data_IF_847677936195
#
_entry.id   IF_847677936195
#
_cell.length_a   1.000
_cell.length_b   1.000
_cell.length_c   1.000
_cell.angle_alpha   90.00
_cell.angle_beta   90.00
_cell.angle_gamma   90.00
#
_symmetry.space_group_name_H-M   'P 1'
#
loop_
_entity.id
_entity.type
_entity.pdbx_description
1 polymer ?
#
# COMPACT_ATOMS: atom_id res chain seq x y z
N UNK A 1 14.37 6.69 6.08
CA UNK A 1 13.31 7.07 5.46
C UNK A 1 13.17 6.28 4.30
N UNK A 2 11.41 6.58 3.79
CA UNK A 2 10.83 6.17 2.95
C UNK A 2 9.23 6.99 2.01
N UNK A 3 8.94 6.26 1.20
CA UNK A 3 8.00 7.32 0.83
C UNK A 3 6.37 7.28 1.71
N UNK A 4 6.82 5.88 1.98
CA UNK A 4 5.68 5.65 3.13
C UNK A 4 5.43 6.77 4.43
N UNK A 5 7.37 7.08 4.69
CA UNK A 5 6.76 7.86 5.97
C UNK A 5 6.81 9.50 5.67
N UNK A 6 6.57 9.88 4.39
CA UNK A 6 6.26 10.80 4.10
C UNK A 6 5.01 11.56 3.61
N UNK A 7 4.41 12.19 4.56
CA UNK A 7 2.96 12.61 4.21
C UNK A 7 2.76 13.82 3.69
N UNK A 8 2.12 14.11 2.64
CA UNK A 8 1.67 15.65 2.03
C UNK A 8 0.72 15.75 2.51
N UNK A 9 0.42 16.70 3.37
CA UNK A 9 -0.86 18.07 4.06
C UNK A 9 -0.66 19.52 3.40
N UNK A 10 -1.94 20.18 3.80
CA UNK A 10 -1.76 21.28 2.69
C UNK A 10 -1.02 22.37 3.40
N UNK A 11 -0.55 22.11 4.63
CA UNK A 11 0.70 23.12 4.83
C UNK A 11 1.90 22.85 4.63
N UNK A 12 2.16 21.28 3.50
CA UNK A 12 3.20 21.01 2.71
C UNK A 12 3.86 19.66 3.85
N UNK A 13 4.48 18.83 3.82
CA UNK A 13 4.85 17.89 3.51
C UNK A 13 5.70 17.32 5.37
N UNK A 14 5.10 16.17 5.75
CA UNK A 14 5.22 16.30 7.38
C UNK A 14 6.09 14.66 6.97
N UNK A 15 6.92 14.65 7.95
CA UNK A 15 7.39 13.19 8.20
C UNK A 15 6.74 12.71 9.40
N UNK A 16 6.12 11.07 9.20
CA UNK A 16 5.77 10.72 9.89
C UNK A 16 6.05 9.75 10.89
N UNK A 17 7.44 9.24 10.89
CA UNK A 17 7.97 8.21 11.48
C UNK A 17 9.51 8.45 10.95
N UNK A 18 9.68 8.81 12.64
CA UNK A 18 11.76 9.01 12.92
C UNK A 18 12.02 7.61 13.35
N UNK A 19 11.29 6.92 13.41
CA UNK A 19 11.80 5.47 13.91
C UNK A 19 12.82 5.16 13.95
N UNK A 20 13.77 4.99 15.13
CA UNK A 20 15.26 4.41 14.84
C UNK A 20 15.60 5.61 15.44
N UNK A 21 15.30 6.86 15.79
CA UNK A 21 16.30 8.09 16.17
C UNK A 21 17.01 7.50 17.49
N UNK A 22 18.21 7.31 17.39
CA UNK A 22 19.00 6.27 18.37
C UNK A 22 18.59 5.59 19.25
N UNK A 23 19.25 3.84 18.73
CA UNK A 23 19.85 3.09 19.17
C UNK A 23 21.39 3.03 18.80
N UNK A 24 21.53 2.87 20.28
CA UNK A 24 23.35 2.99 20.44
C UNK A 24 23.57 1.94 20.37
N UNK A 25 24.64 1.47 19.44
CA UNK A 25 25.38 0.27 19.38
C UNK A 25 25.66 -1.20 20.15
N UNK A 26 23.88 -1.36 20.24
CA UNK A 26 23.38 -2.94 21.44
C UNK A 26 22.56 -3.36 20.97
N UNK A 27 21.87 -3.40 19.62
CA UNK A 27 21.08 -4.63 19.51
C UNK A 27 21.33 -4.68 17.72
N UNK A 28 22.41 -5.24 17.56
CA UNK A 28 22.96 -6.64 16.87
C UNK A 28 22.21 -7.27 16.86
N UNK A 29 20.88 -7.99 17.06
CA UNK A 29 20.40 -8.82 16.77
C UNK A 29 20.09 -9.27 14.96
N UNK A 30 20.37 -10.20 14.71
CA UNK A 30 21.20 -11.13 13.82
C UNK A 30 19.44 -10.58 12.77
N UNK A 31 20.05 -9.79 11.45
CA UNK A 31 19.23 -10.17 9.62
C UNK A 31 19.69 -11.60 9.89
N UNK A 32 18.53 -12.25 9.77
CA UNK A 32 19.12 -13.46 9.42
C UNK A 32 18.84 -13.72 7.86
N UNK A 33 19.86 -13.58 7.58
CA UNK A 33 20.12 -14.17 5.65
C UNK A 33 20.58 -15.30 5.94
N UNK A 34 20.07 -16.27 6.93
CA UNK A 34 20.95 -18.22 6.86
C UNK A 34 20.08 -18.72 5.26
N UNK A 35 20.62 -19.01 4.67
CA UNK A 35 20.25 -19.86 3.27
C UNK A 35 19.04 -20.73 3.56
N UNK A 36 18.41 -19.58 2.58
CA UNK A 36 16.87 -19.88 2.84
C UNK A 36 16.44 -22.09 2.39
N UNK A 37 15.71 -22.06 3.79
CA UNK A 37 14.92 -23.60 4.05
C UNK A 37 14.07 -23.39 3.70
N UNK A 38 13.42 -24.20 2.38
CA UNK A 38 12.08 -24.21 2.06
C UNK A 38 10.87 -24.70 2.83
N UNK A 39 10.26 -23.79 4.07
CA UNK A 39 9.32 -24.09 4.71
C UNK A 39 8.93 -23.23 5.31
N UNK A 40 7.63 -22.52 4.57
CA UNK A 40 7.21 -21.78 5.28
C UNK A 40 6.32 -21.11 6.28
N UNK A 41 6.07 -20.46 7.50
CA UNK A 41 4.87 -19.83 8.14
C UNK A 41 5.55 -18.75 9.00
N UNK A 42 6.27 -18.21 9.50
CA UNK A 42 6.70 -17.61 10.64
C UNK A 42 7.34 -16.89 10.15
N UNK A 43 8.12 -16.22 9.02
CA UNK A 43 8.66 -14.95 9.25
C UNK A 43 8.33 -14.33 7.44
N UNK A 44 6.79 -14.10 7.11
CA UNK A 44 6.57 -13.66 5.98
C UNK A 44 6.34 -11.90 6.25
N UNK A 45 5.92 -11.87 7.82
CA UNK A 45 5.88 -10.33 7.77
C UNK A 45 6.70 -9.14 7.25
N UNK A 46 7.74 -9.65 8.45
CA UNK A 46 9.44 -9.37 8.13
C UNK A 46 9.76 -8.77 6.89
N UNK A 47 9.54 -10.44 6.75
CA UNK A 47 10.67 -10.57 5.23
C UNK A 47 9.55 -9.61 3.95
N UNK A 48 8.52 -8.95 4.17
CA UNK A 48 7.68 -8.37 3.51
C UNK A 48 8.00 -6.83 3.71
N UNK A 49 8.39 -6.11 5.39
CA UNK A 49 8.59 -4.84 5.36
C UNK A 49 10.12 -4.90 5.06
N UNK A 50 11.05 -5.76 5.16
CA UNK A 50 12.40 -6.03 4.90
C UNK A 50 12.28 -5.24 2.95
N UNK A 51 11.74 -6.22 2.44
CA UNK A 51 11.01 -5.96 1.05
C UNK A 51 11.17 -4.30 0.23
N UNK A 52 10.15 -4.14 0.86
CA UNK A 52 9.50 -2.52 0.87
C UNK A 52 10.07 -1.40 1.22
N UNK A 53 11.32 -1.51 2.01
CA UNK A 53 12.20 -0.77 2.60
C UNK A 53 13.83 -0.70 1.72
N UNK A 54 14.31 -2.28 1.44
CA UNK A 54 15.72 -2.51 1.09
C UNK A 54 15.99 -1.36 -0.62
N UNK A 55 14.90 -0.72 -0.89
CA UNK A 55 15.14 0.22 -2.13
C UNK A 55 16.17 1.43 -1.68
N UNK A 56 15.55 2.01 -0.09
CA UNK A 56 15.66 2.98 0.11
C UNK A 56 16.77 2.82 1.58
N UNK A 57 17.36 1.81 1.98
CA UNK A 57 18.69 1.39 2.97
C UNK A 57 19.99 1.61 1.90
N UNK A 58 20.24 2.18 3.03
CA UNK A 58 22.08 2.55 2.31
C UNK A 58 23.09 1.39 2.36
N UNK A 59 23.56 1.59 1.31
CA UNK A 59 24.47 0.13 1.26
C UNK A 59 25.53 -0.22 2.13
N UNK A 60 25.85 0.33 3.43
CA UNK A 60 26.51 0.56 4.59
C UNK A 60 25.56 -0.32 5.44
N UNK A 61 24.60 0.03 5.94
CA UNK A 61 23.49 -0.91 6.31
C UNK A 61 23.15 -2.36 6.17
N UNK A 62 22.86 -2.49 4.86
CA UNK A 62 22.97 -3.91 3.96
C UNK A 62 24.03 -4.63 4.38
N UNK A 63 25.41 -4.08 4.43
CA UNK A 63 26.61 -4.75 4.40
C UNK A 63 27.19 -4.50 6.19
N UNK A 64 25.73 -4.82 7.11
CA UNK A 64 26.12 -4.16 8.55
C UNK A 64 27.37 -3.58 9.16
N UNK A 65 27.91 -2.64 8.40
CA UNK A 65 29.09 -1.83 8.70
C UNK A 65 28.21 -0.57 9.74
N UNK A 66 29.63 -0.06 10.66
CA UNK A 66 29.12 1.12 10.65
C UNK A 66 28.49 2.60 10.16
N UNK A 67 27.33 3.02 10.23
CA UNK A 67 26.41 4.47 9.93
C UNK A 67 26.12 5.15 10.49
N UNK A 68 26.78 6.21 10.11
CA UNK A 68 25.94 7.82 10.74
C UNK A 68 24.68 8.41 9.87
N UNK A 69 24.33 9.53 10.03
CA UNK A 69 23.39 10.14 9.34
C UNK A 69 23.36 10.52 7.79
N UNK A 70 24.59 9.64 6.98
CA UNK A 70 24.28 10.03 6.02
C UNK A 70 23.89 8.68 4.75
N UNK A 71 23.65 7.80 5.46
CA UNK A 71 22.76 7.00 5.79
C UNK A 71 21.42 7.24 5.07
N UNK A 72 20.87 8.34 6.53
CA UNK A 72 19.44 8.79 5.81
C UNK A 72 19.92 10.22 4.37
N UNK A 73 20.60 10.40 4.40
CA UNK A 73 21.50 11.39 2.57
C UNK A 73 20.78 10.38 1.61
N UNK A 74 21.41 9.40 1.76
CA UNK A 74 21.10 8.04 0.95
C UNK A 74 19.40 7.56 0.51
N UNK A 75 18.90 7.60 1.71
CA UNK A 75 17.80 6.99 1.88
C UNK A 75 16.63 8.32 0.93
N UNK A 76 17.11 9.52 1.47
CA UNK A 76 16.54 10.85 0.88
C UNK A 76 16.77 10.97 -1.06
N UNK A 77 17.99 10.69 -1.30
CA UNK A 77 18.34 10.40 -2.66
C UNK A 77 17.10 9.57 -3.57
N UNK A 78 17.36 8.44 -2.47
CA UNK A 78 16.71 6.90 -3.29
C UNK A 78 14.71 7.90 -3.31
N UNK A 79 14.43 8.19 -2.48
CA UNK A 79 13.23 8.81 -2.51
C UNK A 79 12.92 9.67 -3.61
N UNK A 80 13.71 10.80 -3.74
CA UNK A 80 13.80 11.84 -4.55
C UNK A 80 13.95 11.43 -5.97
N UNK A 81 14.69 10.49 -6.15
CA UNK A 81 14.97 9.78 -7.44
C UNK A 81 13.40 9.30 -7.59
N UNK A 82 12.78 8.54 -6.99
CA UNK A 82 11.36 7.98 -7.42
C UNK A 82 10.87 8.87 -7.26
N UNK A 83 10.50 10.03 -6.48
CA UNK A 83 9.59 11.43 -7.20
C UNK A 83 9.72 11.50 -8.68
N UNK A 84 10.38 11.93 -9.10
CA UNK A 84 11.25 12.26 -10.24
C UNK A 84 11.13 11.10 -11.51
N UNK A 85 11.90 10.09 -11.41
CA UNK A 85 11.62 8.89 -12.32
C UNK A 85 10.17 8.18 -12.44
N UNK A 86 9.21 8.33 -11.30
CA UNK A 86 7.78 7.69 -11.19
C UNK A 86 8.43 5.96 -11.05
N UNK A 87 9.46 5.92 -10.41
CA UNK A 87 9.74 4.52 -9.98
C UNK A 87 11.04 4.71 -9.20
N UNK A 88 11.55 3.30 -7.91
CA UNK A 88 12.40 3.43 -7.18
C UNK A 88 13.71 3.09 -8.03
N UNK A 89 14.74 3.71 -7.38
CA UNK A 89 16.12 3.98 -7.96
C UNK A 89 16.45 2.76 -8.29
N UNK A 90 16.33 1.22 -7.53
CA UNK A 90 17.03 0.12 -7.39
C UNK A 90 15.32 -1.10 -7.09
N UNK A 91 16.20 -1.54 -8.22
CA UNK A 91 14.75 -2.12 -8.50
C UNK A 91 15.34 -4.06 -8.61
N UNK A 92 14.51 -5.20 -8.51
CA UNK A 92 14.60 -6.50 -8.83
C UNK A 92 13.48 -7.23 -8.75
N UNK A 93 13.47 -8.66 -9.12
CA UNK A 93 12.22 -9.50 -8.70
C UNK A 93 12.41 -10.43 -7.98
N UNK A 94 13.43 -10.09 -6.77
CA UNK A 94 13.84 -10.54 -5.54
C UNK A 94 14.28 -10.24 -4.38
N UNK A 95 14.66 -9.89 -3.42
CA UNK A 95 15.10 -9.37 -2.02
C UNK A 95 16.74 -9.37 -2.75
N UNK A 96 17.22 -10.38 -2.78
CA UNK A 96 18.34 -10.08 -2.97
C UNK A 96 18.80 -9.59 -4.48
N UNK A 97 18.24 -9.36 -5.04
CA UNK A 97 18.69 -8.59 -6.47
C UNK A 97 18.60 -6.95 -5.95
N UNK A 98 17.67 -6.62 -5.24
CA UNK A 98 17.07 -5.42 -4.71
C UNK A 98 18.55 -4.96 -4.15
N UNK A 99 19.05 -6.05 -2.96
CA UNK A 99 20.19 -6.00 -2.58
C UNK A 99 21.70 -5.56 -3.32
N UNK A 100 21.67 -6.24 -4.45
CA UNK A 100 22.73 -6.15 -5.36
C UNK A 100 22.85 -5.11 -5.99
N UNK A 101 21.19 -4.53 -6.37
CA UNK A 101 20.54 -3.22 -7.05
C UNK A 101 21.94 -2.06 -6.49
N UNK A 102 21.13 -1.95 -4.98
CA UNK A 102 21.42 -1.14 -3.99
C UNK A 102 22.56 -1.26 -4.10
N UNK A 103 23.56 -2.40 -4.24
CA UNK A 103 24.98 -2.40 -3.89
C UNK A 103 26.02 -1.89 -4.49
N UNK A 104 25.33 -2.03 -5.63
CA UNK A 104 26.44 -1.66 -7.10
C UNK A 104 25.54 -1.39 -8.57
N UNK A 105 24.42 -1.01 -8.58
CA UNK A 105 24.09 -0.32 -9.55
C UNK A 105 24.11 1.35 -9.34
N UNK A 106 24.48 2.04 -10.14
CA UNK A 106 24.54 3.73 -10.05
C UNK A 106 23.44 3.76 -10.87
N UNK A 107 22.34 4.79 -10.68
CA UNK A 107 20.83 4.96 -11.58
C UNK A 107 21.04 6.27 -12.44
N UNK A 108 20.94 5.75 -13.52
CA UNK A 108 20.83 6.76 -15.43
C UNK A 108 20.44 8.02 -14.55
N UNK A 109 20.22 9.10 -15.65
CA UNK A 109 20.23 10.20 -15.82
C UNK A 109 18.27 10.51 -15.69
N UNK A 110 17.94 10.95 -14.92
CA UNK A 110 16.26 11.09 -15.18
C UNK A 110 16.03 12.10 -16.67
N UNK A 111 15.02 11.92 -17.99
CA UNK A 111 15.05 12.52 -18.38
C UNK A 111 14.03 13.95 -18.27
N UNK A 112 14.70 14.74 -18.35
CA UNK A 112 13.75 16.60 -18.26
C UNK A 112 14.26 16.92 -17.19
N UNK A 113 15.26 16.21 -15.98
CA UNK A 113 15.85 16.83 -14.97
C UNK A 113 16.78 17.51 -15.53
N UNK A 114 17.27 18.61 -14.45
CA UNK A 114 18.27 19.68 -14.93
C UNK A 114 19.83 18.64 -14.03
N UNK A 115 20.59 18.93 -15.30
CA UNK A 115 22.22 18.70 -14.81
C UNK A 115 22.85 19.01 -12.72
N UNK A 116 21.57 20.20 -12.65
CA UNK A 116 22.36 20.33 -11.26
C UNK A 116 21.26 19.51 -10.60
N UNK A 117 19.72 19.47 -10.45
CA UNK A 117 19.59 18.78 -9.74
C UNK A 117 19.82 16.84 -9.96
N UNK A 118 19.98 16.33 -10.75
CA UNK A 118 20.19 15.08 -10.93
C UNK A 118 21.74 14.73 -10.19
N UNK A 119 23.10 16.11 -10.63
CA UNK A 119 23.69 15.89 -9.78
C UNK A 119 23.79 15.61 -8.44
N UNK A 120 22.72 16.65 -7.26
CA UNK A 120 21.91 16.78 -6.43
C UNK A 120 21.48 14.97 -5.78
N UNK A 121 21.00 14.17 -6.73
CA UNK A 121 20.49 12.93 -6.58
C UNK A 121 21.31 11.78 -6.67
N UNK A 122 22.49 12.06 -7.66
CA UNK A 122 23.50 10.89 -7.99
C UNK A 122 24.60 11.28 -6.44
N UNK A 123 24.96 12.33 -5.95
CA UNK A 123 25.89 12.25 -5.13
C UNK A 123 24.94 11.74 -3.50
N UNK A 124 23.67 12.16 -3.37
CA UNK A 124 22.67 11.29 -2.48
C UNK A 124 23.42 9.89 -2.19
N UNK A 125 22.75 9.03 -3.75
CA UNK A 125 22.71 7.86 -3.95
C UNK A 125 24.50 7.20 -4.12
N UNK A 126 25.40 7.83 -3.70
CA UNK A 126 27.02 7.63 -3.66
C UNK A 126 27.14 6.31 -2.89
N UNK A 127 27.85 5.05 -3.34
CA UNK A 127 27.87 3.69 -2.78
C UNK A 127 28.53 4.06 -1.90
N UNK A 128 29.72 4.42 -1.50
CA UNK A 128 30.87 5.22 -0.61
C UNK A 128 29.68 6.37 0.62
N UNK A 129 29.92 6.09 1.79
CA UNK A 129 28.88 7.27 2.10
C UNK A 129 30.27 8.46 2.58
N UNK A 130 31.60 8.16 2.37
CA UNK A 130 32.76 9.15 2.12
C UNK A 130 32.07 10.69 0.83
N UNK A 131 31.52 9.72 -0.44
CA UNK A 131 31.08 10.63 -1.25
C UNK A 131 29.70 11.05 -1.67
N UNK A 132 28.89 11.07 -0.26
CA UNK A 132 27.92 11.66 -0.19
C UNK A 132 27.71 13.07 0.96
N UNK A 133 26.83 13.87 0.28
CA UNK A 133 26.66 14.77 1.49
C UNK A 133 26.50 14.55 2.79
N UNK A 134 27.48 15.19 3.21
CA UNK A 134 28.10 15.62 4.88
C UNK A 134 26.86 15.12 5.49
N UNK A 135 26.12 17.09 5.69
CA UNK A 135 24.61 16.60 6.04
C UNK A 135 23.64 16.89 5.01
N UNK A 136 22.22 16.63 5.52
CA UNK A 136 20.96 16.57 5.10
C UNK A 136 20.72 18.33 4.44
N UNK A 137 21.41 19.18 5.11
CA UNK A 137 21.28 20.69 4.85
C UNK A 137 22.40 20.88 3.72
N UNK A 138 23.46 20.20 3.66
CA UNK A 138 23.93 20.76 2.51
C UNK A 138 23.14 19.87 1.41
N UNK A 139 22.65 18.83 1.32
CA UNK A 139 21.76 18.73 0.23
C UNK A 139 20.66 19.46 -0.15
N UNK A 140 19.76 19.74 0.61
CA UNK A 140 19.20 20.73 0.76
C UNK A 140 19.32 22.00 0.43
N UNK A 141 20.56 22.51 0.66
CA UNK A 141 20.81 23.73 -0.03
C UNK A 141 21.24 23.64 -1.08
N UNK A 142 21.82 22.57 -1.85
CA UNK A 142 22.13 22.42 -2.85
C UNK A 142 20.88 21.74 -4.03
N UNK A 143 19.87 21.45 -3.32
CA UNK A 143 18.55 21.27 -4.18
C UNK A 143 17.76 22.19 -4.64
N UNK A 144 17.95 23.26 -3.23
CA UNK A 144 17.34 24.37 -3.32
C UNK A 144 17.70 25.68 -4.55
N UNK A 145 19.11 25.53 -4.54
CA UNK A 145 20.15 26.19 -5.70
C UNK A 145 19.70 25.27 -7.20
N UNK A 146 19.48 24.53 -6.90
CA UNK A 146 19.27 23.63 -8.12
C UNK A 146 17.99 23.86 -8.81
N UNK A 147 16.42 24.13 -7.81
CA UNK A 147 15.29 24.36 -8.08
C UNK A 147 15.60 25.90 -8.50
N UNK A 148 16.23 26.90 -8.47
CA UNK A 148 16.24 28.15 -8.52
C UNK A 148 16.51 27.71 -10.13
N UNK A 149 15.62 28.51 -11.03
CA UNK A 149 15.66 28.50 -12.45
C UNK A 149 16.60 29.88 -13.08
N UNK A 150 17.77 29.94 -13.47
CA UNK A 150 17.89 30.77 -13.90
C UNK A 150 16.81 31.77 -15.34
N UNK A 151 16.74 32.67 -14.56
CA UNK A 151 15.59 33.38 -15.13
C UNK A 151 16.28 33.82 -17.02
N UNK A 152 17.38 33.01 -17.64
CA UNK A 152 17.90 33.16 -18.61
C UNK A 152 17.92 31.80 -19.63
N UNK A 153 16.92 31.24 -19.65
CA UNK A 153 16.96 29.98 -20.90
C UNK A 153 15.49 29.90 -21.35
N UNK A 154 14.38 30.41 -21.38
CA UNK A 154 13.28 29.50 -21.99
C UNK A 154 12.11 30.95 -21.94
N UNK A 155 12.74 31.92 -22.89
CA UNK A 155 11.84 32.28 -24.11
C UNK A 155 11.99 33.06 -25.72
N UNK A 156 12.51 32.38 -26.41
CA UNK A 156 12.31 32.59 -27.34
C UNK A 156 11.10 32.54 -27.69
N UNK A 157 10.75 34.00 -27.87
CA UNK A 157 8.91 34.03 -28.31
C UNK A 157 9.02 32.97 -29.35
N UNK A 158 8.24 31.80 -29.85
CA UNK A 158 7.59 31.49 -30.37
C UNK A 158 6.54 32.40 -31.35
N UNK A 159 6.86 33.29 -32.08
CA UNK A 159 5.76 34.40 -32.45
C UNK A 159 4.36 33.50 -32.74
N UNK A 160 3.46 34.17 -32.26
CA UNK A 160 1.65 34.23 -32.40
C UNK A 160 1.60 33.84 -33.46
N UNK A 161 1.70 33.53 -34.91
CA UNK A 161 1.77 33.00 -36.01
C UNK A 161 2.14 31.20 -36.06
N UNK A 162 3.21 31.00 -35.11
CA UNK A 162 3.28 29.33 -34.90
C UNK A 162 2.67 28.65 -33.79
N UNK A 163 2.33 29.54 -32.67
CA UNK A 163 1.29 28.63 -31.96
C UNK A 163 0.09 28.41 -32.46
N UNK A 164 -0.27 29.42 -33.47
CA UNK A 164 -1.68 29.12 -34.40
C UNK A 164 -1.57 27.83 -35.26
N UNK A 165 -0.05 27.67 -36.14
CA UNK A 165 0.15 26.81 -36.41
C UNK A 165 -0.12 25.09 -35.93
N UNK A 166 0.49 25.52 -34.79
CA UNK A 166 0.45 23.96 -33.44
C UNK A 166 -0.33 23.44 -33.52
N UNK A 167 -1.22 24.76 -32.96
CA UNK A 167 -3.22 24.39 -32.16
C UNK A 167 -3.45 23.91 -34.16
N UNK A 168 -3.81 24.49 -35.05
CA UNK A 168 -4.10 23.58 -35.97
C UNK A 168 -3.87 22.71 -36.40
N UNK A 169 -2.43 22.24 -36.26
CA UNK A 169 -2.02 20.71 -36.22
C UNK A 169 -2.78 19.48 -35.23
N UNK A 170 -2.63 20.19 -33.63
CA UNK A 170 -3.03 19.27 -32.76
C UNK A 170 -4.72 19.09 -32.92
N UNK A 171 -5.32 20.27 -33.58
CA UNK A 171 -6.92 19.98 -33.80
C UNK A 171 -6.93 19.11 -34.83
N UNK A 172 -6.53 18.97 -35.89
CA UNK A 172 -6.49 18.50 -37.45
C UNK A 172 -6.00 16.70 -36.71
N UNK A 173 -4.94 17.00 -35.68
CA UNK A 173 -4.23 15.00 -35.47
C UNK A 173 -5.55 14.96 -34.63
N UNK A 174 -6.30 15.26 -33.42
CA UNK A 174 -7.36 15.01 -32.54
C UNK A 174 -8.55 14.72 -33.25
N UNK A 175 -8.52 15.24 -34.38
CA UNK A 175 -10.13 14.95 -35.47
C UNK A 175 -9.98 13.60 -36.41
N UNK A 176 -8.61 13.72 -36.74
CA UNK A 176 -8.11 12.48 -37.13
C UNK A 176 -8.07 11.31 -36.24
N UNK A 177 -7.91 11.40 -35.24
CA UNK A 177 -7.82 10.46 -33.48
C UNK A 177 -9.38 9.94 -33.51
N UNK A 178 -9.91 10.93 -33.49
CA UNK A 178 -11.14 10.40 -33.44
C UNK A 178 -12.32 10.04 -34.51
N UNK A 179 -11.93 10.62 -36.24
CA UNK A 179 -12.50 9.93 -36.68
C UNK A 179 -11.87 8.36 -37.29
N UNK A 180 -10.36 8.44 -37.29
CA UNK A 180 -10.16 6.86 -37.23
C UNK A 180 -10.11 5.79 -36.12
N UNK A 181 -10.78 6.54 -34.97
CA UNK A 181 -11.52 5.38 -34.14
C UNK A 181 -10.40 5.09 -33.08
N UNK A 182 -9.31 5.67 -32.96
CA UNK A 182 -7.89 6.26 -32.06
C UNK A 182 -8.07 6.57 -30.47
N UNK A 183 -8.96 7.02 -30.42
CA UNK A 183 -9.40 7.41 -29.31
C UNK A 183 -9.76 6.66 -27.77
N UNK A 184 -8.93 6.09 -27.18
CA UNK A 184 -9.17 5.08 -26.06
C UNK A 184 -10.53 5.23 -25.97
N UNK A 185 -11.52 4.75 -26.09
CA UNK A 185 -12.68 4.40 -24.91
C UNK A 185 -12.12 4.80 -23.33
N UNK A 186 -12.33 5.88 -22.67
CA UNK A 186 -12.26 5.61 -21.24
C UNK A 186 -12.75 4.57 -20.84
N UNK A 187 -12.10 3.44 -20.73
CA UNK A 187 -12.83 2.66 -20.03
C UNK A 187 -12.70 3.09 -18.27
N UNK A 188 -13.92 2.73 -17.65
CA UNK A 188 -14.35 3.06 -16.38
C UNK A 188 -13.78 2.18 -15.53
N UNK A 189 -12.59 2.81 -14.32
CA UNK A 189 -11.17 2.61 -13.55
C UNK A 189 -12.68 1.61 -12.85
N UNK A 190 -12.42 0.15 -12.43
CA UNK A 190 -12.87 -0.91 -11.76
C UNK A 190 -12.59 -0.62 -10.32
N UNK A 191 -13.52 -1.08 -9.62
CA UNK A 191 -13.69 -0.54 -7.99
C UNK A 191 -12.88 -1.39 -7.93
N UNK A 192 -12.16 -0.98 -6.56
CA UNK A 192 -11.21 -1.35 -5.54
C UNK A 192 -11.79 -1.96 -4.51
N UNK A 193 -11.57 -3.23 -4.13
CA UNK A 193 -12.32 -4.05 -3.68
C UNK A 193 -10.85 -4.35 -2.10
N UNK A 194 -10.97 -4.11 -1.00
CA UNK A 194 -10.01 -5.33 0.25
C UNK A 194 -10.91 -6.06 0.53
N UNK A 195 -9.64 -6.89 0.61
CA UNK A 195 -10.21 -8.35 1.62
C UNK A 195 -9.18 -8.37 2.52
N UNK A 196 -9.78 -7.94 3.53
CA UNK A 196 -9.03 -8.41 4.89
C UNK A 196 -9.46 -9.59 5.36
N UNK A 197 -8.37 -10.48 6.45
CA UNK A 197 -8.29 -11.77 7.42
C UNK A 197 -7.39 -12.26 8.04
N UNK A 198 -7.53 -12.67 8.76
CA UNK A 198 -6.34 -13.38 9.54
C UNK A 198 -6.04 -14.91 9.26
N UNK A 199 -4.78 -15.43 9.32
CA UNK A 199 -4.08 -16.69 9.22
C UNK A 199 -4.43 -17.87 10.44
N UNK A 200 -4.76 -17.17 11.24
CA UNK A 200 -5.50 -17.87 12.35
C UNK A 200 -6.48 -18.92 12.06
N UNK A 201 -5.82 -20.19 12.25
CA UNK A 201 -6.23 -21.41 11.31
C UNK A 201 -8.20 -21.64 11.85
N UNK A 202 -7.95 -21.08 13.30
CA UNK A 202 -9.24 -21.56 13.36
C UNK A 202 -10.45 -20.64 13.47
N UNK A 203 -9.91 -19.41 12.80
CA UNK A 203 -11.06 -18.84 11.98
C UNK A 203 -11.06 -18.41 10.57
N UNK A 204 -10.13 -19.64 10.26
CA UNK A 204 -10.36 -19.95 8.49
C UNK A 204 -11.50 -21.12 8.14
N UNK A 205 -12.73 -20.79 7.52
CA UNK A 205 -13.32 -21.46 7.47
C UNK A 205 -13.58 -23.20 6.59
N UNK A 206 -12.96 -23.14 5.65
CA UNK A 206 -12.29 -24.13 4.78
C UNK A 206 -10.98 -24.77 5.42
N UNK A 207 -11.34 -26.30 5.74
CA UNK A 207 -10.34 -27.10 6.08
C UNK A 207 -9.05 -27.34 5.13
N UNK A 208 -9.11 -27.06 4.21
CA UNK A 208 -8.26 -27.23 2.99
C UNK A 208 -7.64 -26.29 3.08
N UNK A 209 -8.28 -24.61 2.81
CA UNK A 209 -7.24 -23.72 2.65
C UNK A 209 -6.74 -23.37 3.51
N UNK A 210 -7.67 -23.72 5.49
CA UNK A 210 -6.53 -24.25 6.56
C UNK A 210 -5.13 -24.68 6.39
N UNK A 211 -5.10 -25.95 5.86
CA UNK A 211 -4.28 -26.57 5.85
C UNK A 211 -2.65 -26.23 5.26
N UNK A 212 -3.37 -25.59 3.86
CA UNK A 212 -2.17 -24.86 3.03
C UNK A 212 -2.21 -23.46 3.62
N UNK A 213 -2.39 -22.90 5.34
CA UNK A 213 -1.91 -21.57 5.54
C UNK A 213 -2.68 -20.64 4.64
N UNK A 214 -3.61 -20.60 4.21
CA UNK A 214 -4.37 -19.67 3.50
C UNK A 214 -5.63 -19.35 4.78
N UNK A 215 -6.26 -17.94 3.85
CA UNK A 215 -7.35 -17.18 4.31
C UNK A 215 -8.64 -17.38 3.93
N UNK A 216 -9.82 -17.03 4.56
CA UNK A 216 -10.90 -16.92 4.02
C UNK A 216 -10.76 -15.83 2.68
N UNK A 217 -10.28 -14.42 2.83
CA UNK A 217 -10.17 -13.58 1.78
C UNK A 217 -9.45 -14.39 0.29
N UNK A 218 -8.94 -15.44 0.79
CA UNK A 218 -8.45 -16.83 -0.46
C UNK A 218 -9.68 -17.02 -1.32
N UNK A 219 -10.32 -17.23 -0.83
CA UNK A 219 -11.68 -18.14 -0.73
C UNK A 219 -12.60 -17.16 -1.80
N UNK A 220 -12.85 -16.43 -0.92
CA UNK A 220 -13.95 -14.95 -1.41
C UNK A 220 -13.02 -14.24 -3.02
N UNK A 221 -11.55 -14.04 -2.91
CA UNK A 221 -11.06 -13.59 -3.68
C UNK A 221 -11.37 -14.60 -5.18
N UNK A 222 -11.17 -15.65 -4.67
CA UNK A 222 -11.48 -16.56 -6.17
C UNK A 222 -12.69 -16.82 -6.74
N UNK A 223 -13.84 -16.53 -5.38
CA UNK A 223 -15.07 -16.61 -5.93
C UNK A 223 -15.32 -15.13 -6.89
N UNK A 224 -14.71 -14.15 -6.44
CA UNK A 224 -14.54 -12.86 -7.24
C UNK A 224 -13.99 -12.69 -8.22
N UNK A 225 -12.81 -13.45 -9.25
CA UNK A 225 -12.18 -13.85 -10.24
C UNK A 225 -12.99 -13.32 -11.38
N UNK A 226 -13.64 -13.55 -11.51
CA UNK A 226 -14.68 -13.07 -12.86
C UNK A 226 -15.38 -11.71 -12.71
N UNK A 227 -15.27 -10.99 -11.71
CA UNK A 227 -15.82 -9.68 -11.73
C UNK A 227 -14.68 -8.81 -12.45
N UNK A 228 -15.60 -7.87 -12.96
CA UNK A 228 -14.11 -6.78 -13.48
C UNK A 228 -13.95 -5.55 -12.07
N UNK A 229 -13.09 -6.32 -10.78
CA UNK A 229 -12.89 -5.61 -9.52
C UNK A 229 -11.34 -5.59 -9.56
N UNK A 230 -10.86 -4.52 -9.09
CA UNK A 230 -9.31 -4.34 -8.60
C UNK A 230 -9.18 -4.91 -7.04
N UNK A 231 -8.97 -6.43 -7.05
CA UNK A 231 -8.90 -6.77 -5.72
C UNK A 231 -7.61 -6.65 -4.96
N UNK A 232 -7.49 -6.36 -4.00
CA UNK A 232 -6.13 -6.45 -2.89
C UNK A 232 -6.47 -7.13 -1.51
N UNK A 233 -5.82 -8.08 -1.45
CA UNK A 233 -5.63 -8.72 0.45
C UNK A 233 -5.20 -8.13 1.13
N UNK A 234 -4.99 -8.27 2.35
CA UNK A 234 -4.48 -7.18 3.60
C UNK A 234 -4.58 -8.60 4.50
N UNK A 235 -3.18 -9.19 5.01
CA UNK A 235 -3.53 -10.15 5.96
C UNK A 235 -2.97 -9.63 6.99
N UNK A 236 -4.12 -9.86 8.04
CA UNK A 236 -4.41 -8.88 9.39
C UNK A 236 -3.94 -9.66 10.58
N UNK A 237 -3.42 -9.58 11.63
CA UNK A 237 -2.93 -9.48 12.91
C UNK A 237 -3.16 -8.52 14.04
N UNK A 238 -3.51 -8.90 14.93
CA UNK A 238 -3.16 -8.19 16.21
C UNK A 238 -1.87 -6.78 16.47
N UNK A 239 -1.28 -7.41 15.55
CA UNK A 239 0.08 -6.36 15.46
C UNK A 239 0.23 -5.33 13.95
N UNK A 240 -1.01 -5.71 12.87
CA UNK A 240 -1.16 -5.19 12.10
C UNK A 240 -2.00 -3.28 11.82
N UNK A 241 -0.92 -2.83 11.47
CA UNK A 241 -0.94 -1.65 11.33
C UNK A 241 -0.57 -0.31 10.59
N UNK A 242 -1.74 -0.77 8.93
CA UNK A 242 -1.08 -0.29 7.47
C UNK A 242 -3.13 0.39 7.14
N UNK A 243 -3.58 0.90 8.30
CA UNK A 243 -4.78 1.68 8.39
C UNK A 243 -4.82 2.51 7.06
N UNK A 244 -3.79 3.32 6.86
CA UNK A 244 -3.58 4.32 6.11
C UNK A 244 -3.13 3.87 4.76
N UNK A 245 -2.64 2.98 5.13
CA UNK A 245 -2.54 2.02 2.74
C UNK A 245 -3.83 1.84 2.49
N UNK A 246 -4.63 1.11 3.53
CA UNK A 246 -6.13 1.02 3.32
C UNK A 246 -7.13 2.54 3.00
N UNK A 247 -6.56 3.33 3.63
CA UNK A 247 -7.16 4.89 2.81
C UNK A 247 -6.53 5.24 1.71
N UNK A 248 -5.46 5.31 1.36
CA UNK A 248 -4.58 5.31 0.17
C UNK A 248 -4.92 4.92 -1.17
N UNK A 249 -5.66 3.37 -1.07
CA UNK A 249 -6.30 2.91 -1.80
C UNK A 249 -7.10 2.97 -2.39
N UNK A 250 -8.31 3.88 -1.35
CA UNK A 250 -9.04 4.70 -1.99
C UNK A 250 -10.59 3.34 -1.99
N UNK A 251 -11.14 2.39 -1.00
CA UNK A 251 -11.46 1.09 -1.66
C UNK A 251 -12.71 1.39 -1.56
N UNK A 252 -13.58 0.83 -2.73
CA UNK A 252 -15.07 1.28 -3.18
C UNK A 252 -15.49 0.01 -1.34
N UNK A 253 -15.02 -0.99 -1.54
CA UNK A 253 -15.88 -1.82 -0.32
C UNK A 253 -14.08 -2.57 0.22
N UNK A 254 -14.49 -2.58 1.73
CA UNK A 254 -13.76 -3.35 2.31
C UNK A 254 -14.21 -4.48 2.98
N UNK A 255 -14.11 -5.64 2.44
CA UNK A 255 -14.49 -7.23 3.02
C UNK A 255 -14.05 -7.46 3.61
N UNK A 256 -14.31 -7.60 5.32
CA UNK A 256 -13.65 -8.44 6.34
C UNK A 256 -13.76 -9.12 7.50
N UNK A 257 -13.17 -10.44 8.40
CA UNK A 257 -13.90 -10.97 9.18
C UNK A 257 -13.40 -10.10 10.02
N UNK A 258 -14.33 -10.49 11.22
CA UNK A 258 -15.14 -9.71 12.50
C UNK A 258 -13.35 -10.00 13.51
N UNK A 259 -12.63 -11.09 13.08
CA UNK A 259 -11.71 -11.05 14.29
C UNK A 259 -10.32 -10.78 13.60
N UNK A 260 -10.51 -9.92 12.29
CA UNK A 260 -9.41 -9.41 11.63
C UNK A 260 -7.86 -9.05 12.56
N UNK A 261 -8.10 -8.84 13.40
CA UNK A 261 -7.18 -7.95 14.48
C UNK A 261 -7.06 -8.55 15.84
N UNK A 262 -7.74 -9.74 15.65
CA UNK A 262 -7.49 -10.91 16.99
C UNK A 262 -5.88 -11.35 17.31
N UNK A 263 -6.08 -11.39 18.06
CA UNK A 263 -4.59 -12.49 19.14
C UNK A 263 -4.81 -13.78 18.49
N UNK A 264 -4.09 -15.01 18.73
CA UNK A 264 -4.05 -16.37 18.75
C UNK A 264 -4.68 -16.45 19.95
N UNK A 265 -5.32 -17.81 20.17
CA UNK A 265 -5.65 -18.61 21.09
C UNK A 265 -4.70 -18.48 22.23
N UNK A 266 -4.87 -18.56 23.20
CA UNK A 266 -3.72 -18.98 25.10
C UNK A 266 -2.67 -17.32 25.06
N UNK A 267 -3.18 -16.11 23.92
CA UNK A 267 -1.99 -14.94 24.69
C UNK A 267 -3.25 -14.44 26.00
N UNK A 268 -2.11 -13.63 26.92
CA UNK A 268 -2.66 -13.60 28.14
C UNK A 268 -3.67 -12.14 28.59
N UNK A 269 -4.39 -12.14 29.18
CA UNK A 269 -5.37 -11.33 29.62
C UNK A 269 -6.40 -10.67 28.96
N UNK A 270 -7.34 -10.56 29.21
CA UNK A 270 -8.84 -9.69 28.59
C UNK A 270 -9.49 -11.06 27.71
N UNK A 271 -10.59 -11.17 27.46
CA UNK A 271 -11.36 -11.55 26.95
C UNK A 271 -10.63 -11.49 24.92
N UNK A 272 -9.81 -11.58 24.40
CA UNK A 272 -9.11 -11.45 22.85
C UNK A 272 -10.46 -11.04 22.15
N UNK A 273 -11.43 -11.88 22.05
CA UNK A 273 -12.31 -11.21 21.11
C UNK A 273 -12.86 -9.76 20.80
N UNK A 274 -13.12 -9.42 22.36
CA UNK A 274 -13.47 -8.02 22.64
C UNK A 274 -12.87 -6.45 22.39
N UNK A 275 -11.28 -7.04 22.45
CA UNK A 275 -10.64 -6.13 21.88
C UNK A 275 -10.76 -5.79 20.17
N UNK A 276 -10.11 -7.10 19.50
CA UNK A 276 -9.98 -7.08 18.28
C UNK A 276 -12.09 -7.05 17.49
N UNK A 277 -12.85 -7.23 18.04
CA UNK A 277 -13.71 -6.58 17.80
C UNK A 277 -13.74 -5.21 18.12
N UNK A 278 -13.65 -4.42 19.00
CA UNK A 278 -13.93 -2.75 19.19
C UNK A 278 -12.54 -2.75 18.08
N UNK A 279 -11.27 -3.00 17.48
CA UNK A 279 -10.20 -2.22 16.80
C UNK A 279 -11.00 -2.61 15.70
N UNK A 280 -11.97 -3.10 15.40
CA UNK A 280 -12.54 -3.83 13.95
C UNK A 280 -13.43 -2.74 14.23
N UNK A 281 -14.46 -1.83 14.48
CA UNK A 281 -15.16 -0.40 14.58
C UNK A 281 -14.30 0.52 14.40
N UNK A 282 -13.29 0.51 15.44
CA UNK A 282 -12.32 1.49 15.24
C UNK A 282 -11.77 2.03 13.86
N UNK A 283 -11.30 0.64 13.27
CA UNK A 283 -10.34 0.36 11.78
C UNK A 283 -12.02 1.15 10.54
N UNK A 284 -13.20 0.16 10.62
CA UNK A 284 -14.12 0.89 10.14
C UNK A 284 -14.44 2.25 10.24
N UNK A 285 -14.46 3.01 11.43
CA UNK A 285 -14.81 4.40 11.25
C UNK A 285 -13.65 5.20 11.04
N UNK A 286 -12.20 4.75 11.08
CA UNK A 286 -11.48 5.59 10.72
C UNK A 286 -11.20 5.51 8.93
N UNK A 287 -11.44 4.34 8.42
CA UNK A 287 -11.39 4.17 6.61
C UNK A 287 -12.78 5.23 6.11
N UNK A 288 -13.64 4.83 6.97
CA UNK A 288 -15.05 5.38 6.90
C UNK A 288 -14.94 7.04 6.71
N UNK A 289 -14.35 7.85 7.83
CA UNK A 289 -14.05 8.97 7.79
C UNK A 289 -13.39 9.44 6.69
N UNK A 290 -12.02 8.65 6.39
CA UNK A 290 -11.01 9.00 5.34
C UNK A 290 -11.94 8.87 4.05
N UNK A 291 -12.24 7.89 3.75
CA UNK A 291 -13.26 8.05 2.88
C UNK A 291 -15.22 8.08 2.30
N UNK A 292 -15.92 8.87 2.33
CA UNK A 292 -17.59 8.93 2.71
C UNK A 292 -17.81 7.74 1.47
N UNK A 293 -17.32 7.47 0.36
CA UNK A 293 -17.94 6.22 -0.47
C UNK A 293 -17.49 4.76 0.16
N UNK A 294 -16.60 4.45 0.80
CA UNK A 294 -16.22 3.04 1.28
C UNK A 294 -17.34 2.51 2.15
N UNK A 295 -17.78 1.28 1.50
CA UNK A 295 -18.46 0.12 1.93
C UNK A 295 -18.12 -0.42 2.61
N UNK A 296 -18.61 -1.37 3.48
CA UNK A 296 -18.06 -2.00 4.34
C UNK A 296 -18.87 -3.68 4.73
N UNK A 297 -18.59 -4.67 4.46
CA UNK A 297 -18.98 -6.16 4.47
C UNK A 297 -18.42 -6.70 5.71
N UNK A 298 -18.39 -7.26 6.42
CA UNK A 298 -17.73 -7.46 8.00
C UNK A 298 -18.83 -9.45 8.30
N UNK A 299 -17.85 -10.33 7.84
CA UNK A 299 -18.34 -11.39 7.96
C UNK A 299 -17.54 -11.99 9.54
N UNK A 300 -18.45 -13.36 9.86
CA UNK A 300 -18.06 -13.65 11.29
C UNK A 300 -19.11 -14.88 11.23
N UNK A 301 -19.03 -16.14 11.75
CA UNK A 301 -19.34 -17.27 12.64
C UNK A 301 -19.95 -16.84 14.14
N UNK A 302 -19.16 -15.97 14.69
CA UNK A 302 -19.61 -15.64 16.26
C UNK A 302 -20.84 -15.35 16.43
N UNK A 303 -21.74 -14.68 15.76
CA UNK A 303 -23.06 -14.20 16.04
C UNK A 303 -23.95 -15.44 15.35
N UNK A 304 -24.69 -15.67 16.28
CA UNK A 304 -25.80 -16.85 16.20
C UNK A 304 -26.82 -16.01 14.94
N UNK A 305 -27.22 -15.16 15.44
CA UNK A 305 -29.06 -14.23 15.56
C UNK A 305 -28.76 -13.01 14.46
N UNK A 306 -29.59 -12.58 13.76
CA UNK A 306 -29.61 -11.67 13.06
C UNK A 306 -29.92 -10.33 14.03
N UNK A 307 -30.59 -10.65 15.11
CA UNK A 307 -30.50 -9.67 15.98
C UNK A 307 -29.27 -9.02 16.63
N UNK A 308 -28.48 -10.17 17.05
CA UNK A 308 -26.65 -10.11 17.25
C UNK A 308 -25.77 -9.39 16.62
N UNK A 309 -26.05 -9.75 15.08
CA UNK A 309 -25.51 -8.92 13.73
C UNK A 309 -26.38 -7.33 13.76
N UNK A 310 -27.24 -7.08 13.70
CA UNK A 310 -28.36 -6.02 13.31
C UNK A 310 -27.11 -5.24 14.95
N UNK A 311 -27.48 -5.57 16.22
CA UNK A 311 -27.18 -4.78 17.27
C UNK A 311 -25.50 -4.33 17.18
N UNK A 312 -24.69 -5.30 16.98
CA UNK A 312 -23.12 -5.13 16.63
C UNK A 312 -22.95 -3.56 15.47
N UNK A 313 -24.15 -3.69 14.18
CA UNK A 313 -24.29 -2.58 13.16
C UNK A 313 -24.39 -1.54 13.70
N UNK A 314 -25.63 -1.39 14.81
CA UNK A 314 -26.01 -0.17 15.52
C UNK A 314 -25.26 0.19 16.35
N UNK A 315 -24.29 -0.29 17.27
CA UNK A 315 -23.56 0.04 18.20
C UNK A 315 -22.31 0.87 17.10
N UNK A 316 -22.24 0.13 16.00
CA UNK A 316 -20.78 0.64 15.35
C UNK A 316 -20.94 2.29 14.79
N UNK A 317 -22.57 2.33 14.39
CA UNK A 317 -23.10 3.39 13.51
C UNK A 317 -23.43 4.52 14.68
N UNK A 318 -23.38 4.06 15.66
CA UNK A 318 -23.96 4.68 16.82
C UNK A 318 -22.37 5.36 17.66
N UNK A 319 -21.48 4.83 17.55
CA UNK A 319 -20.15 5.07 17.69
C UNK A 319 -19.50 5.81 16.55
N UNK A 320 -19.45 5.83 15.16
CA UNK A 320 -19.52 6.45 14.24
C UNK A 320 -20.27 6.58 13.12
N UNK A 321 -20.85 7.82 13.07
CA UNK A 321 -22.44 8.04 12.85
C UNK A 321 -21.95 8.09 10.97
N UNK A 322 -20.69 8.67 10.56
CA UNK A 322 -20.15 8.66 9.02
C UNK A 322 -20.73 7.21 8.26
N UNK A 323 -20.55 5.77 9.21
CA UNK A 323 -20.53 5.26 8.84
C UNK A 323 -22.42 4.47 8.60
N UNK A 324 -23.28 5.50 8.69
CA UNK A 324 -24.99 5.01 8.66
C UNK A 324 -25.11 4.39 6.86
N UNK A 325 -25.57 3.35 7.31
CA UNK A 325 -25.94 2.62 5.70
C UNK A 325 -24.76 2.24 4.73
N UNK A 326 -23.53 2.07 5.38
CA UNK A 326 -22.55 1.85 4.86
C UNK A 326 -21.74 0.28 5.33
N UNK A 327 -22.36 -0.29 6.39
CA UNK A 327 -21.85 -1.14 7.10
C UNK A 327 -22.72 -2.90 7.17
N UNK A 328 -22.27 -3.50 6.53
CA UNK A 328 -23.33 -4.76 6.42
C UNK A 328 -22.50 -5.96 7.08
N UNK A 329 -23.44 -7.01 7.62
CA UNK A 329 -22.81 -8.01 8.77
C UNK A 329 -23.49 -9.06 7.51
N UNK A 330 -22.01 -9.78 6.83
CA UNK A 330 -23.15 -10.81 5.92
C UNK A 330 -22.15 -11.92 7.02
N UNK A 331 -23.84 -13.12 7.10
CA UNK A 331 -24.06 -14.00 7.45
C UNK A 331 -23.13 -15.38 6.53
N UNK A 332 -21.89 -15.99 7.23
CA UNK A 332 -22.01 -17.05 6.69
C UNK A 332 -22.41 -18.51 6.90
N UNK A 333 -23.66 -18.94 5.75
CA UNK A 333 -24.20 -20.63 6.45
C UNK A 333 -23.58 -21.07 7.28
N UNK A 334 -24.19 -22.08 8.58
CA UNK A 334 -23.55 -23.23 8.61
C UNK A 334 -22.43 -23.58 10.03
N UNK A 335 -22.93 -24.85 10.22
CA UNK A 335 -22.19 -25.71 11.01
C UNK A 335 -21.29 -26.56 9.59
N UNK A 336 -19.71 -27.08 10.76
CA UNK A 336 -18.97 -27.71 9.96
C UNK A 336 -18.66 -27.53 8.65
N UNK A 337 -19.67 -27.47 7.66
CA UNK A 337 -18.97 -27.77 5.82
C UNK A 337 -19.41 -26.50 5.36
N UNK A 338 -20.15 -25.43 5.70
CA UNK A 338 -20.35 -24.14 4.92
C UNK A 338 -19.21 -23.33 4.46
N UNK A 339 -18.20 -23.12 3.64
CA UNK A 339 -17.53 -22.42 3.73
C UNK A 339 -17.18 -21.49 2.60
N UNK A 340 -16.35 -20.44 2.11
CA UNK A 340 -16.59 -19.68 1.34
C UNK A 340 -16.26 -20.19 -0.34
N UNK A 341 -15.84 -21.61 -0.34
CA UNK A 341 -15.63 -22.54 -1.90
C UNK A 341 -17.16 -23.05 -2.00
N UNK A 342 -18.18 -23.31 -0.69
CA UNK A 342 -19.30 -23.67 -0.87
C UNK A 342 -20.21 -22.93 -1.73
N UNK A 343 -20.92 -23.01 -3.15
CA UNK A 343 -21.36 -22.61 -4.03
C UNK A 343 -22.71 -21.97 -3.75
N UNK A 344 -23.25 -22.33 -2.90
CA UNK A 344 -24.44 -21.28 -2.27
C UNK A 344 -23.80 -20.27 -1.47
N UNK A 345 -22.71 -20.48 -1.09
CA UNK A 345 -21.61 -19.25 -0.22
C UNK A 345 -20.91 -18.56 -1.20
N UNK A 346 -20.41 -19.10 -2.34
CA UNK A 346 -20.15 -18.41 -3.44
C UNK A 346 -20.91 -16.78 -3.76
N UNK A 347 -21.99 -17.84 -4.48
CA UNK A 347 -23.47 -16.82 -5.10
C UNK A 347 -23.83 -16.06 -4.01
N UNK A 348 -23.58 -15.86 -2.54
CA UNK A 348 -24.05 -15.03 -1.70
C UNK A 348 -22.99 -13.88 -1.45
N UNK A 349 -21.81 -14.02 -1.88
CA UNK A 349 -21.06 -13.30 -2.16
C UNK A 349 -20.76 -12.51 -2.59
N UNK A 350 -20.77 -13.39 -4.13
CA UNK A 350 -20.99 -12.31 -5.28
C UNK A 350 -22.30 -11.32 -5.21
N UNK A 351 -23.64 -11.94 -4.59
CA UNK A 351 -24.66 -10.96 -4.78
C UNK A 351 -24.68 -9.88 -3.93
N UNK A 352 -24.12 -9.96 -3.17
CA UNK A 352 -23.68 -8.50 -1.93
C UNK A 352 -22.92 -7.82 -3.11
N UNK A 353 -21.47 -8.06 -3.29
CA UNK A 353 -20.70 -7.08 -4.04
C UNK A 353 -21.65 -6.29 -5.49
N UNK A 354 -22.09 -7.52 -5.93
CA UNK A 354 -23.00 -6.68 -6.72
C UNK A 354 -24.43 -5.92 -6.18
N UNK A 355 -24.64 -5.93 -5.37
CA UNK A 355 -25.96 -5.16 -4.47
C UNK A 355 -25.04 -3.73 -3.94
N UNK A 356 -24.14 -3.97 -3.66
CA UNK A 356 -23.42 -2.89 -3.03
C UNK A 356 -22.14 -1.73 -4.56
N UNK A 357 -21.45 -2.38 -5.11
CA UNK A 357 -20.88 -1.66 -6.73
C UNK A 357 -21.71 -1.44 -8.07
N UNK A 358 -22.94 -2.20 -8.04
CA UNK A 358 -23.97 -2.27 -8.98
C UNK A 358 -23.30 -3.07 -10.00
N UNK A 359 -23.78 -3.65 -10.65
CA UNK A 359 -23.52 -4.37 -11.95
C UNK A 359 -21.94 -3.67 -12.44
N UNK A 360 -20.86 -3.94 -12.46
CA UNK A 360 -20.07 -2.96 -12.84
C UNK A 360 -19.56 -3.34 -14.56
N UNK A 361 -19.99 -2.46 -15.16
CA UNK A 361 -19.85 -3.05 -16.53
C UNK A 361 -19.02 -3.74 -16.91
N UNK A 362 -18.96 -4.36 -17.94
CA UNK A 362 -18.14 -5.58 -18.63
C UNK A 362 -17.18 -5.23 -19.25
#
# INVERSE_FOLDING_TARGET
LKPGNVMLTKSGAKLLDFGLAKLTSRDLEPLQVEALPATMSAGLTERWQIVGTLPYMAPERLQRRPFDTRADVFAFGAVLYEMLAGRPAFTGDSPAEIIASVLTVNPGPIPGVSPALDRVIRRCLAKDAADRWRGIEDAAEALALAGERPAAAAARGVGRRSMIGAALIAALSAAGAYYLGVVPTLTKPRPVVILMDSTLPERVYDPATRVNGGTNSDDISDSLREMPLEIHKETTSALWHREDQVVQQRPALVMMHLSSFAKPVGAADEPLQAQAVDRTRAFLGFVGLANPRTQFVVYTRGFATDAERQAWVTETVQRFPALQGRVRMLHVPGEEKATFRDPATRRLVKQQVESILGHPAR
#
